data_IF_685875578026
#
_entry.id   IF_685875578026
#
_cell.length_a   1.000
_cell.length_b   1.000
_cell.length_c   1.000
_cell.angle_alpha   90.00
_cell.angle_beta   90.00
_cell.angle_gamma   90.00
#
_symmetry.space_group_name_H-M   'P 1'
#
loop_
_entity.id
_entity.type
_entity.pdbx_description
1 polymer ?
#
# COMPACT_ATOMS: atom_id res chain seq x y z
N UNK A 1 19.01 4.80 5.44
CA UNK A 1 17.49 5.38 4.79
C UNK A 1 17.38 4.55 3.00
N UNK A 2 15.95 3.81 2.83
CA UNK A 2 15.84 2.95 2.02
C UNK A 2 15.00 4.00 0.70
N UNK A 3 15.36 3.62 -0.52
CA UNK A 3 14.39 4.54 -1.67
C UNK A 3 14.31 3.53 -3.16
N UNK A 4 13.33 3.00 -3.02
CA UNK A 4 12.77 2.54 -4.42
C UNK A 4 11.54 3.42 -5.14
N UNK A 5 12.20 3.87 -6.36
CA UNK A 5 10.82 4.81 -7.20
C UNK A 5 11.04 4.28 -8.78
N UNK A 6 9.61 4.14 -8.88
CA UNK A 6 9.15 3.28 -10.33
C UNK A 6 8.47 2.07 -10.55
N UNK A 7 7.99 1.31 -11.54
CA UNK A 7 6.95 0.22 -11.45
C UNK A 7 5.87 0.60 -10.61
N UNK A 8 5.17 -0.61 -10.98
CA UNK A 8 3.70 -0.89 -10.49
C UNK A 8 3.90 -2.58 -9.93
N UNK A 9 2.73 -2.73 -9.13
CA UNK A 9 2.58 -3.75 -8.10
C UNK A 9 1.03 -4.03 -8.53
N UNK A 10 0.36 -5.44 -8.06
CA UNK A 10 -1.10 -5.62 -8.21
C UNK A 10 -1.06 -5.49 -6.72
N UNK A 11 -1.77 -5.34 -5.65
CA UNK A 11 -2.67 -5.31 -4.55
C UNK A 11 -3.67 -5.68 -4.35
N UNK A 12 -3.99 -6.97 -3.39
CA UNK A 12 -5.19 -7.61 -3.30
C UNK A 12 -5.85 -6.73 -2.24
N UNK A 13 -4.79 -5.90 -1.42
CA UNK A 13 -5.10 -5.06 -0.02
C UNK A 13 -5.87 -4.31 -0.38
N UNK A 14 -5.60 -3.48 -2.05
CA UNK A 14 -6.62 -2.36 -2.43
C UNK A 14 -7.69 -2.90 -3.11
N UNK A 15 -7.70 -4.09 -3.31
CA UNK A 15 -8.86 -4.71 -4.26
C UNK A 15 -9.91 -4.90 -3.31
N UNK A 16 -9.52 -5.87 -2.15
CA UNK A 16 -10.57 -6.07 -0.95
C UNK A 16 -10.87 -5.21 -0.44
N UNK A 17 -10.47 -4.18 0.03
CA UNK A 17 -11.26 -2.97 0.89
C UNK A 17 -11.76 -1.66 0.12
N UNK A 18 -11.50 -1.93 -1.70
CA UNK A 18 -12.87 -1.03 -2.68
C UNK A 18 -13.96 -2.01 -2.34
N UNK A 19 -13.45 -3.40 -2.55
CA UNK A 19 -14.46 -4.66 -2.70
C UNK A 19 -15.57 -4.38 -1.64
N UNK A 20 -15.02 -4.48 -0.34
CA UNK A 20 -15.98 -4.46 0.93
C UNK A 20 -15.97 -2.67 1.17
N UNK A 21 -16.06 -1.95 0.44
CA UNK A 21 -16.17 -0.43 1.25
C UNK A 21 -15.36 0.58 2.02
N UNK A 22 -14.47 -0.23 2.75
CA UNK A 22 -13.76 0.09 3.55
C UNK A 22 -12.37 1.33 3.08
N UNK A 23 -12.05 1.13 2.03
CA UNK A 23 -11.04 1.97 2.13
C UNK A 23 -11.81 3.29 1.50
N UNK A 24 -10.90 4.36 1.95
CA UNK A 24 -11.35 6.10 2.19
C UNK A 24 -11.79 6.43 0.64
N UNK A 25 -11.40 5.84 -0.11
CA UNK A 25 -11.52 6.10 -1.28
C UNK A 25 -12.68 5.81 -1.83
N UNK A 26 -13.89 5.08 -1.36
CA UNK A 26 -15.00 4.18 -1.46
C UNK A 26 -16.01 5.28 -0.76
N UNK A 27 -15.44 6.80 0.12
CA UNK A 27 -16.28 7.83 0.50
C UNK A 27 -16.77 8.67 -0.31
N UNK A 28 -15.88 8.33 -1.97
CA UNK A 28 -16.40 9.59 -2.59
C UNK A 28 -17.76 9.99 -2.75
N UNK A 29 -17.69 11.19 -3.29
CA UNK A 29 -19.26 11.63 -3.38
C UNK A 29 -19.78 11.57 -1.84
N UNK A 30 -19.56 11.25 -0.87
CA UNK A 30 -20.07 10.77 0.14
C UNK A 30 -21.12 9.55 0.05
N UNK A 31 -21.05 8.87 -0.91
CA UNK A 31 -21.58 8.00 -1.82
C UNK A 31 -23.05 8.08 -2.53
N UNK A 32 -23.31 9.43 -2.80
CA UNK A 32 -24.20 9.59 -3.38
C UNK A 32 -24.69 9.55 -4.67
N UNK A 33 -25.63 9.44 -5.08
CA UNK A 33 -25.95 8.94 -6.47
C UNK A 33 -25.20 10.21 -7.13
N UNK A 34 -24.38 9.86 -8.02
CA UNK A 34 -23.90 10.72 -9.61
C UNK A 34 -23.30 9.99 -10.89
N UNK A 35 -23.00 10.81 -12.02
CA UNK A 35 -23.42 10.80 -13.17
C UNK A 35 -21.34 10.85 -12.80
N UNK A 36 -20.62 10.27 -13.74
CA UNK A 36 -19.23 9.55 -13.89
C UNK A 36 -19.13 11.04 -15.01
N UNK A 37 -18.08 11.69 -14.53
CA UNK A 37 -17.88 13.05 -14.64
C UNK A 37 -17.28 12.49 -16.12
N UNK A 38 -17.58 13.20 -17.43
CA UNK A 38 -16.72 13.58 -18.33
C UNK A 38 -17.26 11.93 -18.90
N UNK A 39 -18.12 11.45 -19.08
CA UNK A 39 -18.92 9.92 -19.02
C UNK A 39 -19.87 10.18 -20.79
N UNK A 40 -19.84 9.18 -21.42
CA UNK A 40 -20.53 9.41 -23.08
C UNK A 40 -21.32 8.38 -23.34
N UNK A 41 -22.34 8.13 -23.71
CA UNK A 41 -22.65 7.11 -24.41
C UNK A 41 -22.75 6.97 -25.60
N UNK A 42 -22.30 5.73 -26.08
CA UNK A 42 -22.03 5.49 -27.54
C UNK A 42 -23.80 4.46 -27.79
N UNK A 43 -23.60 5.38 -29.13
CA UNK A 43 -25.23 4.61 -30.07
C UNK A 43 -24.86 4.30 -30.96
N UNK A 44 -24.99 3.19 -31.55
CA UNK A 44 -24.97 2.39 -32.80
C UNK A 44 -26.17 3.27 -33.54
N UNK A 45 -25.80 4.05 -34.66
CA UNK A 45 -27.04 4.36 -35.64
C UNK A 45 -27.53 3.28 -36.02
N UNK A 46 -28.96 3.28 -36.94
CA UNK A 46 -29.48 2.87 -37.87
C UNK A 46 -28.46 2.51 -39.05
N UNK A 47 -27.52 3.11 -39.83
CA UNK A 47 -26.96 2.69 -40.87
C UNK A 47 -25.62 1.93 -39.95
N UNK A 48 -25.06 1.70 -39.00
CA UNK A 48 -24.07 1.11 -38.62
C UNK A 48 -22.96 2.19 -37.87
N UNK A 49 -22.95 3.56 -37.77
CA UNK A 49 -22.32 4.09 -37.71
C UNK A 49 -21.84 4.87 -36.44
N UNK A 50 -21.05 4.55 -35.92
CA UNK A 50 -21.36 5.22 -33.85
C UNK A 50 -21.26 6.44 -33.61
N UNK A 51 -21.79 7.11 -33.09
CA UNK A 51 -21.83 8.42 -32.40
C UNK A 51 -21.94 8.26 -30.86
N UNK A 52 -21.14 9.79 -30.34
CA UNK A 52 -21.61 9.47 -28.82
C UNK A 52 -22.15 10.79 -28.06
N UNK A 53 -23.09 10.69 -26.99
CA UNK A 53 -23.82 11.53 -25.95
C UNK A 53 -23.50 11.72 -25.03
N UNK A 54 -23.66 13.03 -24.34
CA UNK A 54 -23.41 13.04 -23.25
C UNK A 54 -24.31 12.19 -22.22
N UNK A 55 -23.62 11.58 -21.41
CA UNK A 55 -23.97 10.81 -20.26
C UNK A 55 -25.06 11.20 -18.87
N UNK A 56 -26.39 11.61 -18.71
CA UNK A 56 -27.16 11.82 -18.19
C UNK A 56 -27.56 10.49 -17.69
N UNK A 57 -27.30 9.59 -17.26
CA UNK A 57 -27.84 8.11 -16.66
C UNK A 57 -26.80 8.71 -15.49
N UNK A 58 -27.20 8.51 -13.91
CA UNK A 58 -26.66 8.51 -13.08
C UNK A 58 -26.27 6.76 -12.29
N UNK A 59 -25.34 7.04 -11.58
CA UNK A 59 -25.00 5.70 -11.16
C UNK A 59 -25.68 5.84 -9.85
N UNK A 60 -26.70 5.06 -9.60
CA UNK A 60 -27.36 4.78 -8.21
C UNK A 60 -26.33 4.68 -6.96
N UNK A 61 -27.12 4.87 -6.08
CA UNK A 61 -26.43 4.47 -4.67
C UNK A 61 -26.32 3.00 -4.27
N UNK A 62 -27.38 2.23 -4.76
CA UNK A 62 -27.46 0.94 -4.15
C UNK A 62 -26.05 0.47 -5.31
N UNK A 63 -25.84 1.21 -6.68
CA UNK A 63 -24.75 0.84 -7.62
C UNK A 63 -23.84 1.50 -6.92
N UNK A 64 -23.13 2.50 -6.14
CA UNK A 64 -22.48 2.57 -5.76
C UNK A 64 -21.42 1.66 -4.33
N UNK A 65 -22.22 1.18 -3.59
CA UNK A 65 -22.61 0.45 -2.90
C UNK A 65 -21.59 -0.71 -2.83
N UNK A 66 -21.10 -1.12 -1.97
CA UNK A 66 -19.28 -1.87 -1.83
C UNK A 66 -20.05 -2.82 -1.78
N UNK A 67 -19.52 -4.76 -1.58
CA UNK A 67 -19.59 -5.50 -1.64
C UNK A 67 -20.46 -6.37 -2.28
N UNK A 68 -20.94 -5.94 -3.56
CA UNK A 68 -21.63 -6.93 -4.84
C UNK A 68 -20.63 -6.94 -5.94
N UNK A 69 -20.49 -7.69 -6.51
CA UNK A 69 -19.65 -7.78 -7.89
C UNK A 69 -20.60 -7.26 -8.62
N UNK A 70 -20.19 -6.04 -9.75
CA UNK A 70 -20.67 -5.78 -10.70
C UNK A 70 -21.58 -3.73 -10.28
N UNK A 71 -20.63 -3.79 -8.93
CA UNK A 71 -20.88 -2.02 -8.26
C UNK A 71 -19.52 -1.52 -8.97
N UNK A 72 -19.90 -0.24 -8.66
CA UNK A 72 -18.85 0.90 -9.65
C UNK A 72 -17.55 1.11 -8.39
N UNK A 73 -17.56 0.73 -7.24
CA UNK A 73 -16.11 0.47 -6.56
C UNK A 73 -15.92 -1.34 -6.20
N UNK A 74 -16.74 -1.80 -6.71
CA UNK A 74 -16.78 -3.15 -6.41
C UNK A 74 -15.90 -3.56 -8.04
N UNK A 75 -16.04 -3.09 -9.02
CA UNK A 75 -14.96 -3.24 -9.87
C UNK A 75 -13.78 -2.41 -10.21
N UNK A 76 -13.69 -1.81 -9.44
CA UNK A 76 -12.13 -0.58 -10.01
C UNK A 76 -12.38 1.00 -9.62
N UNK A 77 -13.79 1.50 -10.16
CA UNK A 77 -14.48 2.81 -10.15
C UNK A 77 -14.06 2.81 -11.39
N UNK A 78 -13.33 4.16 -11.93
CA UNK A 78 -13.23 5.13 -12.98
C UNK A 78 -11.70 4.08 -14.09
N UNK A 79 -11.27 3.29 -13.04
CA UNK A 79 -9.89 2.62 -13.77
C UNK A 79 -10.72 1.17 -13.96
N UNK A 80 -11.23 0.53 -13.44
CA UNK A 80 -11.55 -0.56 -13.89
C UNK A 80 -10.84 -1.90 -12.99
N UNK A 81 -10.16 -2.86 -14.05
CA UNK A 81 -9.28 -3.90 -13.15
C UNK A 81 -7.93 -3.37 -13.69
N UNK A 82 -7.65 -2.52 -13.72
CA UNK A 82 -6.04 -1.70 -13.53
C UNK A 82 -6.15 -1.14 -11.98
N UNK A 83 -7.19 -0.20 -11.30
CA UNK A 83 -7.30 -0.37 -10.54
C UNK A 83 -6.69 -0.67 -8.95
N UNK A 84 -6.18 -2.07 -9.02
CA UNK A 84 -5.70 -2.61 -8.11
C UNK A 84 -3.68 -2.92 -8.31
N UNK A 85 -3.74 -2.10 -9.48
CA UNK A 85 -2.36 -1.67 -9.75
C UNK A 85 -1.63 -0.68 -8.35
N UNK A 86 -0.70 -0.61 -7.83
CA UNK A 86 -0.33 0.27 -7.07
C UNK A 86 0.76 0.75 -7.46
N UNK A 87 1.12 2.04 -6.82
CA UNK A 87 2.74 2.55 -7.68
C UNK A 87 3.97 1.76 -6.17
N UNK A 88 5.36 1.14 -6.74
CA UNK A 88 5.92 0.27 -6.17
C UNK A 88 6.55 1.56 -5.28
N UNK A 89 6.51 2.53 -5.48
CA UNK A 89 7.26 3.75 -4.72
C UNK A 89 7.41 3.71 -3.48
N UNK A 90 8.89 3.83 -3.00
CA UNK A 90 8.53 4.35 -1.18
C UNK A 90 9.52 4.84 -1.05
N UNK A 91 9.94 5.98 0.21
CA UNK A 91 10.98 5.81 0.73
C UNK A 91 10.75 5.97 2.30
N UNK A 92 11.88 4.83 2.78
CA UNK A 92 11.47 4.32 3.86
C UNK A 92 13.25 4.20 4.77
N UNK A 93 12.82 4.75 6.51
CA UNK A 93 13.73 4.52 7.12
C UNK A 93 13.96 3.03 7.60
N UNK A 94 14.71 2.78 7.29
CA UNK A 94 15.16 0.94 7.08
C UNK A 94 15.73 0.83 8.35
N UNK A 95 16.87 1.67 8.88
CA UNK A 95 17.16 1.16 10.19
C UNK A 95 18.35 2.64 10.67
N UNK A 96 17.49 2.49 12.24
CA UNK A 96 18.67 3.46 13.31
C UNK A 96 19.51 2.32 14.27
N UNK A 97 20.57 3.30 14.61
CA UNK A 97 20.90 2.02 15.86
C UNK A 97 21.95 3.13 16.49
N UNK A 98 21.35 3.10 18.10
CA UNK A 98 22.26 4.26 18.72
C UNK A 98 22.76 3.13 20.01
N UNK A 99 23.97 3.20 19.90
CA UNK A 99 25.09 2.46 20.80
C UNK A 99 25.81 2.89 21.75
N UNK A 100 26.35 2.45 22.90
CA UNK A 100 26.82 3.10 23.89
C UNK A 100 28.25 2.18 24.14
N UNK A 101 29.37 2.05 24.43
CA UNK A 101 30.39 1.09 24.74
C UNK A 101 30.77 2.31 25.92
N UNK A 102 30.63 0.96 26.77
CA UNK A 102 31.14 1.83 28.65
C UNK A 102 32.31 2.05 28.80
N UNK A 103 32.66 3.53 29.26
CA UNK A 103 34.50 3.44 29.42
C UNK A 103 34.84 1.99 30.24
N UNK A 104 35.79 2.18 29.78
CA UNK A 104 37.01 0.87 30.43
C UNK A 104 37.25 0.87 31.97
N UNK A 105 37.19 2.38 32.62
CA UNK A 105 37.34 2.70 33.89
C UNK A 105 36.48 2.26 34.52
N UNK A 106 34.89 1.80 33.99
CA UNK A 106 34.21 1.35 34.86
C UNK A 106 34.27 -0.17 35.03
N UNK A 107 35.02 -0.84 34.07
CA UNK A 107 34.64 -2.28 34.23
C UNK A 107 36.16 -2.66 34.85
N UNK A 108 36.66 -1.80 35.04
CA UNK A 108 37.89 -2.43 36.07
C UNK A 108 37.76 -3.22 36.65
N UNK A 109 37.13 -3.19 37.42
CA UNK A 109 36.61 -4.17 38.70
C UNK A 109 36.05 -5.57 38.39
N UNK A 110 35.39 -5.48 37.15
CA UNK A 110 34.53 -6.33 36.43
C UNK A 110 35.27 -7.50 35.51
N UNK A 111 34.86 -8.84 35.68
CA UNK A 111 35.41 -9.67 34.97
C UNK A 111 35.31 -9.75 33.18
N UNK A 112 34.60 -8.20 33.10
CA UNK A 112 34.29 -8.06 31.42
C UNK A 112 35.61 -7.07 30.84
N UNK A 113 35.99 -7.09 29.79
CA UNK A 113 37.14 -6.46 28.95
C UNK A 113 35.88 -5.33 27.94
N UNK A 114 35.26 -5.54 27.66
CA UNK A 114 34.25 -4.93 27.14
C UNK A 114 32.90 -4.60 27.03
N UNK A 115 31.97 -4.08 27.43
CA UNK A 115 30.33 -3.85 27.78
C UNK A 115 29.68 -2.65 26.40
N UNK A 116 29.08 -3.11 25.59
CA UNK A 116 28.28 -2.61 25.06
C UNK A 116 26.73 -2.85 24.99
N UNK A 117 26.07 -1.22 25.26
CA UNK A 117 24.50 -1.04 24.96
C UNK A 117 24.35 -1.10 24.12
N UNK A 118 22.84 -1.38 23.25
CA UNK A 118 22.38 -0.94 22.03
C UNK A 118 20.82 -0.75 21.76
N UNK A 119 20.47 0.38 21.61
CA UNK A 119 19.20 0.61 21.06
C UNK A 119 18.59 0.49 19.42
N UNK A 120 18.38 -0.26 18.82
CA UNK A 120 17.94 -0.46 17.54
C UNK A 120 16.44 -0.07 16.99
N UNK A 121 16.74 -0.20 15.86
CA UNK A 121 14.95 -0.12 15.25
C UNK A 121 15.40 -0.35 13.74
N UNK A 122 14.47 -1.02 13.12
CA UNK A 122 14.17 -1.66 11.64
C UNK A 122 13.08 -1.33 11.29
N UNK A 123 12.68 -1.14 9.86
CA UNK A 123 11.02 -0.60 9.19
C UNK A 123 10.61 0.44 9.98
N UNK A 124 11.26 1.61 10.41
CA UNK A 124 10.68 2.54 11.14
C UNK A 124 9.66 3.37 10.69
N UNK A 125 9.75 3.89 9.75
CA UNK A 125 8.36 4.47 8.84
C UNK A 125 8.92 4.83 7.32
N UNK A 126 7.69 4.42 6.87
CA UNK A 126 7.25 4.37 5.37
C UNK A 126 6.54 5.35 4.95
N UNK A 127 6.97 5.96 3.83
CA UNK A 127 6.61 6.93 2.78
C UNK A 127 6.15 6.41 1.20
N UNK A 128 5.15 6.78 1.01
CA UNK A 128 4.63 5.88 -0.20
C UNK A 128 3.88 7.61 -0.90
N UNK A 129 3.51 7.11 -2.75
CA UNK A 129 2.95 8.36 -3.21
C UNK A 129 1.68 7.84 -2.70
N UNK A 130 0.84 9.41 -3.17
CA UNK A 130 -0.83 8.92 -2.54
C UNK A 130 -1.76 8.42 -3.12
N UNK A 131 -1.70 7.64 -3.79
CA UNK A 131 -2.29 6.95 -4.61
C UNK A 131 -2.46 5.27 -3.79
N UNK A 132 -1.10 5.20 -3.04
CA UNK A 132 -0.79 4.33 -2.21
C UNK A 132 -0.95 3.97 -0.96
N UNK A 133 -2.08 4.07 -0.39
CA UNK A 133 -2.88 3.95 1.00
C UNK A 133 -2.91 2.54 1.79
N UNK A 134 -2.19 1.90 1.19
CA UNK A 134 -3.04 0.60 1.35
C UNK A 134 -1.79 -0.56 2.18
N UNK A 135 -0.56 -0.50 1.03
CA UNK A 135 0.30 -1.93 1.47
C UNK A 135 2.09 -1.34 1.54
N UNK A 136 2.71 -1.45 2.50
CA UNK A 136 4.43 -1.85 2.24
C UNK A 136 4.75 -2.29 0.63
N UNK A 137 4.91 -1.85 -0.22
CA UNK A 137 5.52 -2.38 -1.33
C UNK A 137 6.49 -3.41 -1.38
N UNK A 138 7.39 -3.49 -0.61
CA UNK A 138 8.13 -4.92 0.08
C UNK A 138 7.42 -5.78 -0.19
N UNK A 139 5.92 -5.78 0.02
CA UNK A 139 5.15 -7.13 0.04
C UNK A 139 4.82 -8.03 -0.50
N UNK A 140 4.74 -9.27 -0.84
CA UNK A 140 4.96 -10.30 -1.52
C UNK A 140 3.75 -11.47 -1.13
N UNK A 141 3.71 -12.16 -2.16
CA UNK A 141 2.42 -13.39 -1.99
C UNK A 141 3.29 -14.65 -2.52
N UNK A 142 4.37 -14.57 -3.49
CA UNK A 142 4.31 -15.43 -4.53
C UNK A 142 5.83 -15.65 -4.59
N UNK A 143 6.97 -15.40 -3.06
CA UNK A 143 7.83 -16.00 -3.27
C UNK A 143 9.42 -14.76 -2.91
N UNK A 144 10.29 -15.20 -3.94
CA UNK A 144 11.21 -13.42 -3.21
C UNK A 144 12.13 -13.49 -4.51
N UNK A 145 11.44 -14.80 -5.66
CA UNK A 145 12.47 -14.72 -6.82
C UNK A 145 11.56 -13.05 -7.96
N UNK A 146 11.91 -13.29 -9.09
CA UNK A 146 10.92 -12.16 -9.80
C UNK A 146 9.15 -12.26 -10.21
N UNK A 147 8.90 -13.44 -9.62
CA UNK A 147 7.44 -13.53 -9.41
C UNK A 147 6.68 -13.27 -7.87
N UNK A 148 8.08 -12.23 -6.85
CA UNK A 148 7.58 -11.49 -5.79
C UNK A 148 7.71 -10.41 -6.51
N UNK A 149 7.95 -10.18 -7.33
CA UNK A 149 7.81 -8.49 -7.97
C UNK A 149 6.07 -8.18 -8.23
N UNK A 150 5.53 -9.27 -8.82
CA UNK A 150 4.17 -9.24 -9.26
C UNK A 150 3.38 -8.66 -8.35
N UNK A 151 3.32 -8.76 -6.96
CA UNK A 151 1.68 -7.96 -6.19
C UNK A 151 2.15 -8.53 -4.76
N UNK A 152 1.08 -8.38 -4.27
CA UNK A 152 0.97 -8.69 -3.17
C UNK A 152 -0.84 -9.35 -2.96
N UNK A 153 -0.88 -10.59 -2.12
CA UNK A 153 -2.35 -11.40 -2.66
C UNK A 153 -3.05 -11.26 -0.99
N UNK A 154 -3.17 -10.11 -0.20
CA UNK A 154 -3.24 -10.27 1.29
C UNK A 154 -2.05 -10.53 2.36
N UNK A 155 -1.01 -10.37 1.60
CA UNK A 155 -0.24 -10.81 2.69
C UNK A 155 -0.33 -10.01 4.04
N UNK A 156 0.39 -10.40 5.06
CA UNK A 156 0.45 -9.66 6.45
C UNK A 156 0.90 -8.52 6.70
N UNK A 157 0.51 -7.65 7.00
CA UNK A 157 1.11 -6.22 7.33
C UNK A 157 2.37 -6.15 7.55
N UNK A 158 2.97 -5.35 7.07
CA UNK A 158 4.44 -5.37 7.49
C UNK A 158 4.90 -4.50 8.99
N UNK A 159 5.88 -5.40 9.68
CA UNK A 159 5.93 -4.93 10.89
C UNK A 159 6.91 -3.55 11.11
N UNK A 160 6.68 -2.82 12.02
CA UNK A 160 7.76 -1.82 12.63
C UNK A 160 8.22 -2.46 13.57
N UNK A 161 9.97 -3.03 13.68
CA UNK A 161 10.60 -3.76 14.92
C UNK A 161 11.87 -2.41 15.39
N UNK A 162 11.54 -2.29 16.72
CA UNK A 162 12.83 -2.22 17.91
C UNK A 162 13.37 -3.16 18.73
N UNK A 163 14.63 -2.60 19.52
CA UNK A 163 15.07 -3.30 20.21
C UNK A 163 16.18 -3.08 21.35
N UNK A 164 16.60 -3.81 22.18
CA UNK A 164 17.39 -3.62 22.43
C UNK A 164 18.80 -5.02 22.68
N UNK A 165 19.89 -4.79 22.59
CA UNK A 165 20.85 -5.39 22.75
C UNK A 165 22.60 -5.16 23.77
N UNK A 166 22.75 -6.18 23.90
CA UNK A 166 24.18 -6.33 25.57
C UNK A 166 24.71 -7.38 24.99
N UNK A 167 26.04 -6.91 24.43
CA UNK A 167 27.70 -7.23 24.10
C UNK A 167 28.35 -7.35 25.19
N UNK A 168 28.61 -8.48 25.46
CA UNK A 168 29.86 -8.37 26.44
C UNK A 168 30.89 -9.03 26.07
N UNK A 169 31.87 -8.72 26.66
CA UNK A 169 33.67 -9.02 26.23
C UNK A 169 33.99 -9.73 27.64
N UNK A 170 34.40 -10.80 27.89
CA UNK A 170 35.16 -11.83 28.73
C UNK A 170 36.46 -11.48 28.69
#
# INVERSE_FOLDING_TARGET
MDIRQGGVMYSRTKDINYFTGNAIQTAYNDRNTMIVPNSVNEIINADGTISYVENTTPISSANMQAGNPGTFWGNGGFDMGSYSLIDKSYIKLRSIALSWELPNKWLANTPFQAVRLSAFGNNLFLWTPSDNTFVDPEMSSFGNDLEGQYGEYTANPSSRRFGFNVMVKF
#
